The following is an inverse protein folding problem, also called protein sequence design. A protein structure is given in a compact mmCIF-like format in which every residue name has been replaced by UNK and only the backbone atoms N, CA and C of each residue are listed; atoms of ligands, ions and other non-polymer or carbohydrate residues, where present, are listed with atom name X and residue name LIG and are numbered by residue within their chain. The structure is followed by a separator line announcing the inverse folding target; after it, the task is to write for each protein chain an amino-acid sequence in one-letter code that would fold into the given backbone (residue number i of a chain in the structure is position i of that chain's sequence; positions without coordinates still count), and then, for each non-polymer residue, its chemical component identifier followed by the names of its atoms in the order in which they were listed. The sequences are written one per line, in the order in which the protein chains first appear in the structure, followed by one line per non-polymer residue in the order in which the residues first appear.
data_IF_943044706589
#
_entry.id   IF_943044706589
#
_cell.length_a   1.000
_cell.length_b   1.000
_cell.length_c   1.000
_cell.angle_alpha   90.00
_cell.angle_beta   90.00
_cell.angle_gamma   90.00
#
_symmetry.space_group_name_H-M   'P 1'
#
loop_
_entity.id
_entity.type
_entity.pdbx_description
1 polymer ?
#
# COMPACT_ATOMS: atom_id res chain seq x y z
N UNK A 1 -8.36 -20.12 15.44
CA UNK A 1 -7.85 -18.73 14.97
C UNK A 1 -6.92 -19.37 13.69
N UNK A 2 -7.31 -18.47 12.80
CA UNK A 2 -6.37 -18.80 11.60
C UNK A 2 -4.92 -17.66 11.65
N UNK A 3 -3.89 -17.78 11.12
CA UNK A 3 -2.86 -17.44 10.85
C UNK A 3 -3.04 -16.53 9.77
N UNK A 4 -2.76 -15.80 9.54
CA UNK A 4 -2.65 -14.82 8.11
C UNK A 4 -1.27 -14.85 7.48
N UNK A 5 -1.69 -15.46 6.48
CA UNK A 5 -0.55 -15.69 5.41
C UNK A 5 0.10 -14.31 5.11
N UNK A 6 1.04 -13.92 4.90
CA UNK A 6 2.04 -12.95 4.52
C UNK A 6 2.85 -12.94 3.25
N UNK A 7 2.81 -12.06 2.58
CA UNK A 7 3.83 -12.18 0.99
C UNK A 7 4.80 -11.43 1.05
N UNK A 8 5.84 -11.74 0.83
CA UNK A 8 7.16 -10.54 0.57
C UNK A 8 7.65 -10.35 -0.83
N UNK A 9 8.05 -9.16 -1.36
CA UNK A 9 7.69 -9.36 -2.78
C UNK A 9 8.91 -8.01 -2.74
N UNK A 10 9.82 -8.08 -3.90
CA UNK A 10 10.71 -7.06 -3.92
C UNK A 10 10.89 -6.64 -5.37
N UNK A 11 10.92 -4.83 -4.78
CA UNK A 11 10.84 -3.97 -6.13
C UNK A 11 11.85 -3.16 -5.84
N UNK A 12 12.21 -2.75 -6.81
CA UNK A 12 12.84 -1.30 -7.22
C UNK A 12 12.27 -0.53 -6.81
N UNK A 13 12.95 1.15 -6.03
CA UNK A 13 13.07 2.22 -5.92
C UNK A 13 12.07 2.92 -6.34
N UNK A 14 11.83 2.78 -8.00
CA UNK A 14 11.12 3.31 -8.60
C UNK A 14 9.82 2.62 -8.88
N UNK A 15 9.78 1.08 -8.91
CA UNK A 15 8.65 0.47 -8.67
C UNK A 15 7.79 0.62 -7.75
N UNK A 16 8.14 0.57 -6.65
CA UNK A 16 7.74 0.78 -5.39
C UNK A 16 7.11 2.40 -5.33
N UNK A 17 7.98 3.81 -5.35
CA UNK A 17 7.23 4.53 -5.85
C UNK A 17 6.34 4.73 -6.54
N UNK A 18 6.09 4.10 -7.74
CA UNK A 18 5.31 3.83 -9.02
C UNK A 18 3.98 3.46 -8.34
N UNK A 19 4.33 1.93 -7.71
CA UNK A 19 2.61 1.35 -7.01
C UNK A 19 2.30 2.09 -6.05
N UNK A 20 3.01 3.01 -5.53
CA UNK A 20 2.42 3.32 -4.26
C UNK A 20 1.39 4.48 -4.74
N UNK A 21 2.33 5.48 -5.57
CA UNK A 21 1.36 6.69 -6.59
C UNK A 21 -0.14 5.77 -6.76
N UNK A 22 0.24 4.96 -7.50
CA UNK A 22 -0.59 4.19 -8.18
C UNK A 22 -1.88 3.95 -6.97
N UNK A 23 -1.55 3.05 -5.73
CA UNK A 23 -2.64 2.74 -4.72
C UNK A 23 -2.90 4.13 -4.30
N UNK A 24 -2.60 5.03 -3.94
CA UNK A 24 -2.75 5.88 -3.21
C UNK A 24 -3.89 6.57 -3.94
N UNK A 25 -3.76 6.87 -5.28
CA UNK A 25 -4.73 7.42 -6.51
C UNK A 25 -5.87 6.89 -6.21
N UNK A 26 -5.84 5.07 -6.15
CA UNK A 26 -6.68 4.27 -6.54
C UNK A 26 -7.88 4.83 -4.99
N UNK A 27 -7.24 4.32 -3.73
CA UNK A 27 -7.86 4.75 -2.92
C UNK A 27 -8.64 5.99 -2.63
N UNK A 28 -7.95 7.38 -3.20
CA UNK A 28 -8.85 8.29 -3.02
C UNK A 28 -9.98 8.07 -3.45
N UNK A 29 -10.10 7.37 -4.73
CA UNK A 29 -11.38 7.36 -5.69
C UNK A 29 -12.28 6.19 -5.09
N UNK A 30 -11.34 5.21 -4.36
CA UNK A 30 -12.72 4.21 -4.35
C UNK A 30 -13.03 4.64 -2.38
N UNK A 31 -12.41 5.73 -1.70
CA UNK A 31 -12.96 6.05 -0.90
C UNK A 31 -14.43 6.65 -1.03
N UNK A 32 -14.74 7.29 -2.25
CA UNK A 32 -15.91 8.01 -2.55
C UNK A 32 -16.78 7.00 -2.99
N UNK A 33 -16.52 5.62 -3.96
CA UNK A 33 -17.85 4.77 -3.70
C UNK A 33 -18.60 4.65 -2.95
N UNK A 34 -19.78 4.38 -3.47
CA UNK A 34 -20.81 3.83 -3.14
C UNK A 34 -20.95 2.31 -2.18
N UNK A 35 -19.90 1.75 -3.55
CA UNK A 35 -19.86 0.45 -2.91
C UNK A 35 -18.50 -0.20 -2.44
N UNK A 36 -18.03 1.35 -1.62
CA UNK A 36 -16.56 1.12 -1.05
C UNK A 36 -16.51 -0.02 0.66
N UNK A 37 -15.87 -0.89 -0.02
CA UNK A 37 -15.48 -1.71 1.04
C UNK A 37 -14.26 -1.57 2.13
N UNK A 38 -14.90 -0.97 3.17
CA UNK A 38 -13.95 -0.02 4.73
C UNK A 38 -12.69 -1.30 5.05
N UNK A 39 -13.06 -2.30 5.11
CA UNK A 39 -11.35 -3.35 5.08
C UNK A 39 -10.47 -3.47 4.01
N UNK A 40 -10.75 -3.41 2.83
CA UNK A 40 -10.43 -3.01 1.92
C UNK A 40 -9.56 -1.71 1.69
N UNK A 41 -9.97 -0.43 1.79
CA UNK A 41 -9.58 0.61 2.00
C UNK A 41 -8.27 0.26 3.14
N UNK A 42 -8.85 0.12 4.23
CA UNK A 42 -7.70 -0.72 5.22
C UNK A 42 -6.54 -1.32 5.11
N UNK A 43 -6.76 -2.17 3.79
CA UNK A 43 -6.02 -3.02 3.46
C UNK A 43 -4.97 -2.34 2.51
N UNK A 44 -5.37 -1.34 1.57
CA UNK A 44 -4.59 -0.51 0.85
C UNK A 44 -3.70 0.64 1.47
N UNK A 45 -3.99 1.05 2.31
CA UNK A 45 -3.72 2.30 3.04
C UNK A 45 -2.26 1.83 4.08
N UNK A 46 -2.69 0.11 4.55
CA UNK A 46 -1.02 0.00 5.41
C UNK A 46 -0.85 -0.59 4.21
N UNK A 47 -0.69 -1.38 3.15
CA UNK A 47 0.15 -1.43 2.29
C UNK A 47 1.05 -0.07 1.62
N UNK A 48 0.68 0.28 1.67
CA UNK A 48 1.56 2.46 1.53
C UNK A 48 2.00 2.28 2.53
N UNK A 49 1.52 2.32 3.73
CA UNK A 49 2.62 2.59 4.83
C UNK A 49 3.71 1.52 4.76
N UNK A 50 3.66 0.72 4.45
CA UNK A 50 4.82 -0.79 4.79
C UNK A 50 5.85 0.43 3.22
N UNK A 51 5.09 0.88 2.02
CA UNK A 51 6.16 0.59 1.03
C UNK A 51 7.12 2.25 1.77
N UNK A 52 6.15 3.66 1.96
CA UNK A 52 6.63 4.31 2.65
C UNK A 52 7.63 4.50 3.67
N UNK A 53 7.65 3.14 4.53
CA UNK A 53 8.45 2.97 5.70
C UNK A 53 9.61 2.51 5.33
N UNK A 54 9.41 1.69 4.02
CA UNK A 54 11.20 1.11 2.95
C UNK A 54 11.71 2.08 2.36
N UNK A 55 10.93 2.99 2.04
CA UNK A 55 11.74 3.84 0.90
C UNK A 55 11.91 5.06 1.99
N UNK A 56 11.14 5.24 2.99
CA UNK A 56 11.93 6.11 3.97
C UNK A 56 13.42 5.64 4.56
N UNK A 57 13.47 4.41 4.93
CA UNK A 57 14.71 3.76 5.28
C UNK A 57 15.60 3.83 3.75
N UNK A 58 15.53 3.59 3.11
CA UNK A 58 16.46 3.69 1.80
C UNK A 58 17.06 4.84 1.76
N UNK A 59 16.25 5.74 1.50
CA UNK A 59 16.41 7.57 1.48
C UNK A 59 16.82 7.75 2.43
N UNK A 60 16.98 7.72 3.64
CA UNK A 60 17.96 8.44 4.63
C UNK A 60 18.91 7.58 4.82
N UNK A 61 19.42 6.47 4.18
CA UNK A 61 20.73 5.53 4.74
C UNK A 61 21.87 6.39 4.46
#
# INVERSE_FOLDING_TARGET
MSEEKKVTVEMSVYQAAAVRASLFTDTKEYTYDPKCIPERVAQIRDAIIQIDNQLEEILND
#
